data_IF_698080401134
#
_entry.id   IF_698080401134
#
_cell.length_a   1.000
_cell.length_b   1.000
_cell.length_c   1.000
_cell.angle_alpha   90.00
_cell.angle_beta   90.00
_cell.angle_gamma   90.00
#
_symmetry.space_group_name_H-M   'P 1'
#
loop_
_entity.id
_entity.type
_entity.pdbx_description
1 polymer ?
#
# COMPACT_ATOMS: atom_id res chain seq x y z
N UNK A 1 -5.19 3.53 10.64
CA UNK A 1 -5.45 2.97 9.22
C UNK A 1 -4.81 1.27 8.77
N UNK A 2 -5.14 0.60 8.80
CA UNK A 2 -4.92 -1.13 8.54
C UNK A 2 -4.18 -1.11 7.11
N UNK A 3 -3.16 -1.68 6.54
CA UNK A 3 -2.72 -2.10 5.42
C UNK A 3 -2.26 -2.96 5.72
N UNK A 4 -2.61 -4.15 5.20
CA UNK A 4 -2.80 -5.90 4.69
C UNK A 4 -1.57 -5.84 3.28
N UNK A 5 -0.72 -6.15 3.63
CA UNK A 5 0.84 -6.71 3.03
C UNK A 5 0.90 -7.83 2.01
N UNK A 6 0.82 -8.14 1.07
CA UNK A 6 0.59 -9.41 0.41
C UNK A 6 2.38 -9.43 -0.28
N UNK A 7 2.82 -11.10 -0.58
CA UNK A 7 3.53 -11.27 -1.60
C UNK A 7 5.16 -10.74 -1.18
N UNK A 8 5.69 -10.24 -1.96
CA UNK A 8 6.54 -9.44 -1.32
C UNK A 8 6.56 -8.06 -0.98
N UNK A 9 5.69 -7.71 -1.06
CA UNK A 9 5.14 -6.39 0.12
C UNK A 9 5.30 -6.99 1.19
N UNK A 10 5.06 -7.82 1.87
CA UNK A 10 4.96 -8.24 3.26
C UNK A 10 6.56 -8.74 3.36
N UNK A 11 7.18 -9.24 2.59
CA UNK A 11 8.65 -9.36 2.66
C UNK A 11 9.55 -7.77 3.01
N UNK A 12 8.63 -7.04 2.25
CA UNK A 12 9.53 -5.85 2.63
C UNK A 12 9.18 -5.14 3.29
N UNK A 13 7.92 -4.79 3.96
CA UNK A 13 7.58 -4.80 5.61
C UNK A 13 8.20 -5.39 6.56
N UNK A 14 8.01 -7.25 6.30
CA UNK A 14 8.46 -7.42 7.31
C UNK A 14 6.83 -8.37 8.29
N UNK A 15 6.11 -7.84 7.88
CA UNK A 15 4.53 -8.12 8.52
C UNK A 15 3.86 -8.04 7.40
N UNK A 16 2.29 -9.15 7.39
CA UNK A 16 1.57 -9.05 7.33
C UNK A 16 0.54 -8.16 6.84
N UNK A 17 0.49 -7.22 7.98
CA UNK A 17 0.06 -5.86 8.52
C UNK A 17 0.61 -5.00 8.82
N UNK A 18 0.34 -3.51 8.63
CA UNK A 18 1.11 -2.34 8.80
C UNK A 18 0.23 -1.50 9.08
N UNK A 19 0.27 -0.57 10.29
CA UNK A 19 -0.62 0.55 11.03
C UNK A 19 -0.28 2.19 10.60
N UNK A 20 -0.79 2.45 9.76
CA UNK A 20 -0.14 3.79 9.65
C UNK A 20 -1.70 4.96 10.01
N UNK A 21 -1.15 5.89 10.95
CA UNK A 21 -1.74 7.05 11.10
C UNK A 21 -2.15 7.63 10.21
N UNK A 22 -3.52 7.74 9.57
CA UNK A 22 -4.35 8.50 9.08
C UNK A 22 -4.19 9.71 8.15
N UNK A 23 -3.41 10.85 9.20
CA UNK A 23 -2.98 11.97 9.10
C UNK A 23 -2.10 12.25 7.75
N UNK A 24 -1.31 10.93 8.19
CA UNK A 24 -0.20 10.90 7.31
C UNK A 24 -0.63 10.76 5.89
N UNK A 25 -1.40 10.36 5.54
CA UNK A 25 -1.86 9.95 3.98
C UNK A 25 -3.55 9.86 3.74
N UNK A 26 -3.55 10.56 3.20
CA UNK A 26 -5.11 10.68 2.62
C UNK A 26 -5.96 10.41 0.78
N UNK A 27 -4.69 10.01 0.16
CA UNK A 27 -4.62 9.35 -0.64
C UNK A 27 -3.87 8.25 -1.07
N UNK A 28 -4.47 7.93 -2.12
CA UNK A 28 -3.39 6.59 -2.51
C UNK A 28 -2.19 7.06 -2.64
N UNK A 29 -2.07 7.79 -4.07
CA UNK A 29 -0.55 8.82 -3.60
C UNK A 29 0.06 9.51 -2.66
N UNK A 30 -0.77 9.64 -1.93
CA UNK A 30 0.65 9.94 -0.77
C UNK A 30 0.43 8.91 -0.12
N UNK A 31 -0.23 7.42 0.50
CA UNK A 31 0.34 6.37 1.31
C UNK A 31 1.74 5.70 -0.02
N UNK A 32 1.48 5.96 -1.07
CA UNK A 32 2.31 5.46 -1.38
C UNK A 32 3.45 5.93 -1.21
N UNK A 33 3.61 7.10 -1.55
CA UNK A 33 4.85 8.02 -1.02
C UNK A 33 5.30 8.00 0.11
N UNK A 34 4.31 7.65 1.19
CA UNK A 34 4.65 7.38 2.59
C UNK A 34 5.61 5.72 2.55
N UNK A 35 5.19 4.92 2.19
CA UNK A 35 5.30 3.33 1.81
C UNK A 35 6.73 3.53 1.08
N UNK A 36 7.21 4.60 0.38
CA UNK A 36 8.44 4.67 -0.53
C UNK A 36 9.74 4.96 0.60
N UNK A 37 9.15 5.84 0.87
CA UNK A 37 10.26 6.68 2.27
C UNK A 37 10.23 5.51 3.26
N UNK A 38 9.39 5.12 3.96
CA UNK A 38 9.35 3.81 4.61
C UNK A 38 10.49 3.19 4.96
N UNK A 39 10.25 2.46 3.36
CA UNK A 39 10.33 1.05 3.05
C UNK A 39 11.27 1.42 1.54
N UNK A 40 12.48 2.27 1.37
CA UNK A 40 13.17 2.38 0.00
C UNK A 40 12.96 1.13 -0.96
N UNK A 41 12.68 -0.09 -0.55
CA UNK A 41 12.75 -1.47 -1.35
C UNK A 41 11.39 -1.43 -2.32
N UNK A 42 10.56 -0.52 -1.69
CA UNK A 42 9.27 -0.46 -2.69
C UNK A 42 9.86 0.26 -3.93
N UNK A 43 10.27 0.97 -4.14
CA UNK A 43 10.64 1.79 -5.52
C UNK A 43 11.38 0.67 -6.53
N UNK A 44 11.71 -0.64 -5.98
CA UNK A 44 12.00 -1.44 -7.12
C UNK A 44 10.72 -2.06 -7.68
N UNK A 45 9.60 -2.26 -6.96
CA UNK A 45 8.36 -2.55 -7.38
C UNK A 45 7.33 -1.58 -7.89
N UNK A 46 7.74 -0.65 -9.17
CA UNK A 46 6.74 0.37 -8.95
C UNK A 46 5.36 -0.26 -9.66
N UNK A 47 5.03 -1.05 -9.74
CA UNK A 47 3.76 -1.53 -10.63
C UNK A 47 2.69 -1.89 -9.67
N UNK A 48 3.53 -2.17 -8.56
CA UNK A 48 2.50 -2.75 -7.38
C UNK A 48 1.19 -1.83 -6.99
N UNK A 49 0.01 -2.32 -6.95
CA UNK A 49 -1.21 -1.90 -6.74
C UNK A 49 -1.58 -1.94 -5.36
N UNK A 50 -2.61 -0.97 -4.91
CA UNK A 50 -3.47 -0.33 -3.56
C UNK A 50 -4.79 -0.90 -4.08
N UNK A 51 -5.54 -1.79 -3.49
CA UNK A 51 -6.85 -1.30 -3.42
C UNK A 51 -7.71 -0.96 -1.75
N UNK A 52 -8.69 -0.14 -1.98
CA UNK A 52 -9.10 0.05 -1.20
C UNK A 52 -10.37 -0.47 -1.18
N UNK A 53 -10.84 -1.43 0.31
CA UNK A 53 -12.19 -2.10 0.60
C UNK A 53 -12.19 -3.42 -0.67
N UNK A 54 -11.01 -3.98 -1.13
CA UNK A 54 -11.68 -4.78 -1.91
C UNK A 54 -11.16 -4.31 -3.42
N UNK A 55 -11.04 -3.15 -3.40
CA UNK A 55 -11.06 -2.41 -5.00
C UNK A 55 -10.43 -1.69 -5.73
N UNK A 56 -9.31 -2.37 -6.44
CA UNK A 56 -8.38 -1.35 -7.22
C UNK A 56 -8.30 0.02 -7.08
N UNK A 57 -7.56 0.93 -6.62
CA UNK A 57 -7.86 2.41 -6.56
C UNK A 57 -6.66 3.08 -7.10
N UNK A 58 -7.07 3.76 -8.15
CA UNK A 58 -5.83 5.05 -8.33
C UNK A 58 -5.65 5.98 -7.62
N UNK A 59 -4.52 6.32 -7.86
CA UNK A 59 -3.65 7.85 -7.14
C UNK A 59 -4.60 8.64 -6.17
N UNK A 60 -5.66 9.05 -6.82
CA UNK A 60 -6.14 10.21 -6.66
C UNK A 60 -7.38 9.73 -5.81
N UNK A 61 -7.61 8.91 -4.94
CA UNK A 61 -8.92 8.00 -4.60
C UNK A 61 -8.26 8.12 -3.04
N UNK A 62 -9.45 9.00 -2.58
CA UNK A 62 -9.50 9.49 -1.27
C UNK A 62 -9.23 8.41 -0.08
N UNK A 63 -8.71 7.90 1.31
CA UNK A 63 -8.88 7.09 1.96
C UNK A 63 -8.93 7.85 3.47
N UNK A 64 -9.71 6.76 4.15
CA UNK A 64 -9.22 6.89 5.46
C UNK A 64 -9.53 5.89 6.79
N UNK A 65 -9.15 6.23 7.83
CA UNK A 65 -9.12 5.69 8.92
C UNK A 65 -9.77 3.90 8.96
N UNK A 66 -11.76 4.15 8.65
CA UNK A 66 -11.92 2.77 8.59
C UNK A 66 -12.14 1.95 6.89
N UNK A 67 -11.20 2.64 6.10
CA UNK A 67 -10.99 2.02 4.94
C UNK A 67 -9.87 0.78 5.13
N UNK A 68 -10.10 0.00 4.65
CA UNK A 68 -8.96 -1.55 4.50
C UNK A 68 -7.81 -1.38 3.46
N UNK A 69 -6.86 -1.21 3.12
CA UNK A 69 -6.14 -1.22 2.25
C UNK A 69 -5.24 -2.14 2.12
N UNK A 70 -4.90 -2.62 1.07
CA UNK A 70 -4.03 -3.85 0.21
C UNK A 70 -3.27 -3.05 -0.10
N UNK A 71 -1.42 -3.94 0.08
CA UNK A 71 -0.80 -3.57 -1.26
C UNK A 71 -0.80 -5.23 -1.76
N UNK A 72 -0.55 -5.08 -3.04
CA UNK A 72 -0.93 -6.19 -3.99
C UNK A 72 0.23 -5.87 -5.21
N UNK A 73 1.62 -7.02 -5.15
CA UNK A 73 3.03 -6.75 -5.73
C UNK A 73 2.37 -6.69 -7.23
N UNK A 74 2.99 -6.67 -8.21
CA UNK A 74 2.82 -7.34 -9.44
C UNK A 74 3.17 -8.99 -9.15
N UNK A 75 2.31 -9.10 -10.07
CA UNK A 75 2.07 -10.85 -10.21
C UNK A 75 3.10 -11.29 -11.74
N UNK A 76 4.56 -12.02 -11.46
CA UNK A 76 5.19 -12.32 -12.08
C UNK A 76 5.07 -13.53 -13.19
N UNK A 77 5.07 -13.17 -14.33
CA UNK A 77 4.52 -14.76 -15.29
C UNK A 77 2.76 -14.91 -15.48
N UNK A 78 1.98 -13.65 -15.57
CA UNK A 78 1.02 -13.63 -15.56
C UNK A 78 0.15 -14.06 -14.64
#
# INVERSE_FOLDING_TARGET
>A
MKVLCFGVAKDIVGSAELNIENQKAQTVSELKKLLNEAYPKFLDYKSYMVAVNQTYADDDISISDSDEIALIPPVSGG
#
